data_IF_789944661143
#
_entry.id   IF_789944661143
#
_cell.length_a   1.000
_cell.length_b   1.000
_cell.length_c   1.000
_cell.angle_alpha   90.00
_cell.angle_beta   90.00
_cell.angle_gamma   90.00
#
_symmetry.space_group_name_H-M   'P 1'
#
loop_
_entity.id
_entity.type
_entity.pdbx_description
1 polymer ?
#
# COMPACT_ATOMS: atom_id res chain seq x y z
N UNK A 1 21.48 -11.06 15.07
CA UNK A 1 21.49 -9.67 14.58
C UNK A 1 20.92 -9.76 13.50
N UNK A 2 19.74 -8.73 13.20
CA UNK A 2 19.07 -8.20 12.48
C UNK A 2 18.84 -6.61 12.22
N UNK A 3 19.51 -5.83 11.80
CA UNK A 3 19.81 -4.75 11.82
C UNK A 3 17.95 -4.19 11.50
N UNK A 4 17.07 -3.49 11.87
CA UNK A 4 16.14 -2.81 11.72
C UNK A 4 16.46 -1.15 11.01
N UNK A 5 16.80 -1.46 9.90
CA UNK A 5 16.94 0.10 8.78
C UNK A 5 15.67 0.82 8.75
N UNK A 6 15.71 1.74 9.07
CA UNK A 6 14.74 2.50 9.39
C UNK A 6 14.51 3.52 8.41
N UNK A 7 15.52 3.19 7.46
CA UNK A 7 15.54 4.46 6.39
C UNK A 7 16.61 3.89 5.36
N UNK A 8 16.12 4.07 4.09
CA UNK A 8 16.88 4.28 2.97
C UNK A 8 16.61 3.28 2.06
N UNK A 9 16.33 2.03 1.98
CA UNK A 9 15.69 1.61 0.48
C UNK A 9 14.54 0.89 1.00
N UNK A 10 13.54 1.42 0.10
CA UNK A 10 12.50 0.87 -0.09
C UNK A 10 12.98 -0.43 -1.38
N UNK A 11 13.80 -1.33 -1.08
CA UNK A 11 14.74 -2.10 -2.07
C UNK A 11 13.63 -3.37 -2.32
N UNK A 12 12.84 -3.20 -3.78
CA UNK A 12 12.60 -4.48 -4.27
C UNK A 12 11.00 -5.05 -3.87
N UNK A 13 10.57 -5.22 -2.43
CA UNK A 13 9.96 -5.80 -1.40
C UNK A 13 8.30 -5.05 -1.81
N UNK A 14 7.68 -5.97 -2.72
CA UNK A 14 6.00 -6.31 -2.01
C UNK A 14 5.09 -6.37 -3.24
N UNK A 15 5.63 -6.32 -4.87
CA UNK A 15 4.89 -6.77 -5.32
C UNK A 15 3.89 -7.75 -5.22
N UNK A 16 4.22 -9.12 -4.53
CA UNK A 16 3.82 -10.38 -4.25
C UNK A 16 3.19 -9.86 -3.19
N UNK A 17 2.72 -8.78 -1.91
CA UNK A 17 1.92 -8.71 -1.05
C UNK A 17 0.76 -8.77 -1.20
N UNK A 18 -0.30 -8.88 -0.33
CA UNK A 18 -1.61 -8.87 -0.83
C UNK A 18 -2.36 -7.55 -0.17
N UNK A 19 -3.19 -6.94 -0.98
CA UNK A 19 -3.96 -5.54 -0.78
C UNK A 19 -4.58 -5.28 0.51
N UNK A 20 -5.04 -6.63 1.26
CA UNK A 20 -5.42 -6.32 2.69
C UNK A 20 -4.54 -6.48 4.09
N UNK A 21 -3.11 -6.48 3.60
CA UNK A 21 -1.65 -6.00 4.47
C UNK A 21 -1.61 -4.74 4.03
N UNK A 22 -1.71 -4.47 2.91
CA UNK A 22 -1.92 -2.75 2.47
C UNK A 22 -2.12 -2.15 3.65
N UNK A 23 -3.76 -2.56 3.14
CA UNK A 23 -5.33 -1.61 3.91
C UNK A 23 -4.78 -1.60 5.61
N UNK A 24 -4.58 -2.70 5.64
CA UNK A 24 -4.29 -2.94 7.62
C UNK A 24 -2.73 -2.04 8.23
N UNK A 25 -2.16 -2.03 6.71
CA UNK A 25 -0.80 -1.30 7.25
C UNK A 25 -0.80 -0.20 7.14
N UNK A 26 -1.84 0.63 6.75
CA UNK A 26 -1.38 2.21 6.63
C UNK A 26 -2.70 2.64 6.39
N UNK A 27 -3.81 2.14 7.22
CA UNK A 27 -5.41 2.35 7.58
C UNK A 27 -6.01 3.19 5.95
N UNK A 28 -5.94 1.86 5.14
CA UNK A 28 -6.13 2.51 3.55
C UNK A 28 -7.51 1.56 3.46
N UNK A 29 -8.64 1.53 2.68
CA UNK A 29 -9.33 1.20 2.06
C UNK A 29 -9.30 1.23 0.55
N UNK A 30 -8.79 0.24 -0.03
CA UNK A 30 -8.61 0.56 -1.83
C UNK A 30 -10.21 -0.73 -2.05
N UNK A 31 -10.79 -1.04 -2.13
CA UNK A 31 -12.41 -1.56 -2.13
C UNK A 31 -11.85 -2.45 -3.33
N UNK A 32 -10.72 -3.28 -2.91
CA UNK A 32 -10.24 -4.32 -3.67
C UNK A 32 -10.21 -5.82 -2.43
N UNK A 33 -10.19 -6.89 -2.98
CA UNK A 33 -10.46 -8.35 -2.58
C UNK A 33 -9.31 -7.93 -1.67
N UNK A 34 -9.16 -8.48 -0.88
CA UNK A 34 -8.13 -8.56 0.72
C UNK A 34 -6.92 -9.73 0.15
N UNK A 35 -7.16 -10.55 -0.90
CA UNK A 35 -6.12 -11.62 -1.24
C UNK A 35 -5.76 -11.07 -2.47
N UNK A 36 -6.13 -9.56 -3.48
CA UNK A 36 -5.72 -9.25 -4.19
C UNK A 36 -4.08 -8.66 -4.11
N UNK A 37 -3.04 -8.82 -4.97
CA UNK A 37 -1.57 -8.50 -5.47
C UNK A 37 -1.81 -7.47 -4.71
N UNK A 38 -0.53 -6.77 -4.58
CA UNK A 38 -0.32 -5.47 -4.55
C UNK A 38 0.04 -4.65 -5.69
N UNK A 39 0.97 -5.85 -6.87
CA UNK A 39 1.01 -5.11 -8.18
C UNK A 39 -0.10 -4.59 -9.02
N UNK A 40 -1.12 -6.00 -8.83
CA UNK A 40 -1.88 -5.96 -9.49
C UNK A 40 -3.32 -4.42 -9.29
N UNK A 41 -3.25 -3.93 -7.35
CA UNK A 41 -3.61 -3.25 -7.33
C UNK A 41 -2.61 -1.68 -7.74
N UNK A 42 -1.78 -1.81 -8.04
CA UNK A 42 -0.91 -0.83 -8.51
C UNK A 42 -1.37 -0.69 -10.15
N UNK A 43 -1.24 -1.79 -10.67
CA UNK A 43 -2.03 -1.54 -12.11
C UNK A 43 -3.05 -1.00 -12.54
N UNK A 44 -4.10 -1.54 -11.44
CA UNK A 44 -5.06 -1.29 -11.84
C UNK A 44 -5.76 0.51 -11.14
N UNK A 45 -4.79 0.99 -10.05
CA UNK A 45 -4.52 2.32 -9.90
C UNK A 45 -3.79 3.32 -10.46
N UNK A 46 -2.87 2.80 -11.68
CA UNK A 46 -1.86 3.40 -12.83
C UNK A 46 -1.17 3.98 -11.93
N UNK A 47 -0.54 3.09 -10.41
CA UNK A 47 0.38 3.82 -9.63
C UNK A 47 1.85 2.68 -10.53
N UNK A 48 3.03 3.78 -10.06
CA UNK A 48 3.67 2.80 -10.24
C UNK A 48 4.18 2.04 -8.82
N UNK A 49 4.01 2.46 -7.86
CA UNK A 49 4.48 1.98 -6.53
C UNK A 49 3.73 2.53 -6.14
N UNK A 50 3.67 1.28 -4.73
CA UNK A 50 3.04 1.34 -3.54
C UNK A 50 3.39 3.02 -2.38
N UNK A 51 4.58 3.21 -2.75
CA UNK A 51 4.92 4.64 -2.20
C UNK A 51 4.24 5.62 -2.55
N UNK A 52 4.43 5.97 -4.06
CA UNK A 52 2.96 7.00 -4.61
C UNK A 52 1.60 6.59 -4.33
N UNK A 53 1.08 5.11 -4.46
CA UNK A 53 -0.05 4.96 -3.79
C UNK A 53 -0.86 5.39 -2.61
N UNK A 54 0.14 5.43 -1.44
CA UNK A 54 -0.11 6.01 -0.10
C UNK A 54 0.26 7.35 -0.13
N UNK A 55 1.37 7.65 -1.12
CA UNK A 55 1.08 9.49 -1.16
C UNK A 55 -0.21 9.86 -1.88
N UNK A 56 -0.70 9.50 -2.65
CA UNK A 56 -2.15 9.49 -3.30
C UNK A 56 -3.15 9.78 -2.33
N UNK A 57 -4.02 10.57 -2.84
CA UNK A 57 -5.75 10.38 -2.08
C UNK A 57 -6.46 8.61 -2.41
N UNK A 58 -5.50 7.98 -3.35
CA UNK A 58 -6.28 6.55 -3.52
C UNK A 58 -7.00 5.98 -2.05
N UNK A 59 -7.80 5.75 -2.01
CA UNK A 59 -8.53 4.76 -0.72
C UNK A 59 -8.20 5.15 0.47
N UNK A 60 -7.64 6.61 0.69
CA UNK A 60 -8.13 7.71 2.02
C UNK A 60 -9.37 7.05 2.73
N UNK A 61 -9.35 6.56 3.74
CA UNK A 61 -10.27 6.82 4.62
C UNK A 61 -10.69 8.60 5.13
N UNK A 62 -11.41 8.83 4.13
CA UNK A 62 -11.69 10.80 4.97
C UNK A 62 -12.28 10.62 6.20
N UNK A 63 -11.40 10.92 6.98
CA UNK A 63 -11.35 10.87 7.93
C UNK A 63 -12.81 12.26 8.33
N UNK A 64 -13.89 12.20 8.69
CA UNK A 64 -14.67 13.40 8.42
C UNK A 64 -14.52 13.77 10.43
N UNK A 65 -13.63 14.34 10.72
CA UNK A 65 -13.95 15.15 12.21
C UNK A 65 -15.05 15.76 11.94
N UNK A 66 -16.29 15.25 13.25
CA UNK A 66 -17.53 16.43 13.60
C UNK A 66 -16.68 17.37 14.32
#
# INVERSE_FOLDING_TARGET
MRSRNQDGQLRDTRDDKHAGTLEKQYDRDFGVRSDMHVDTLLQQTGMPSVSKLIKSDVGKKEVRWE
#
